data_IF_306575501753
#
_entry.id   IF_306575501753
#
_cell.length_a   1.000
_cell.length_b   1.000
_cell.length_c   1.000
_cell.angle_alpha   90.00
_cell.angle_beta   90.00
_cell.angle_gamma   90.00
#
_symmetry.space_group_name_H-M   'P 1'
#
loop_
_entity.id
_entity.type
_entity.pdbx_description
1 polymer ?
#
# COMPACT_ATOMS: atom_id res chain seq x y z
N UNK A 1 -10.85 -0.92 -14.18
CA UNK A 1 -9.81 -0.02 -12.95
C UNK A 1 -8.58 -0.23 -12.75
N UNK A 2 -7.52 0.24 -13.24
CA UNK A 2 -6.19 -0.38 -12.70
C UNK A 2 -5.45 0.54 -11.91
N UNK A 3 -4.86 -0.38 -11.04
CA UNK A 3 -3.99 0.06 -9.82
C UNK A 3 -2.75 -0.51 -9.68
N UNK A 4 -1.39 0.45 -9.55
CA UNK A 4 -0.15 0.34 -9.10
C UNK A 4 -0.05 0.71 -7.70
N UNK A 5 0.87 -0.44 -7.06
CA UNK A 5 1.37 -0.55 -5.72
C UNK A 5 3.16 -0.37 -6.08
N UNK A 6 3.78 0.43 -5.34
CA UNK A 6 5.16 0.19 -5.64
C UNK A 6 5.93 0.98 -3.92
N UNK A 7 7.16 0.47 -3.71
CA UNK A 7 8.29 0.79 -2.80
C UNK A 7 8.75 1.34 -3.54
N UNK A 8 9.40 2.92 -3.42
CA UNK A 8 10.00 3.88 -4.12
C UNK A 8 11.08 3.99 -3.57
N UNK A 9 11.61 3.53 -2.27
CA UNK A 9 12.99 4.07 -1.42
C UNK A 9 13.06 5.78 -1.98
N UNK A 10 12.42 6.29 -1.05
CA UNK A 10 12.44 7.77 -0.75
C UNK A 10 12.47 8.30 -2.27
N UNK A 11 12.15 7.32 -3.65
CA UNK A 11 12.25 7.88 -5.11
C UNK A 11 13.80 7.95 -5.53
N UNK A 12 14.23 7.10 -4.60
CA UNK A 12 15.53 6.53 -5.16
C UNK A 12 16.17 6.03 -5.99
N UNK A 13 16.41 5.82 -7.04
CA UNK A 13 17.28 4.74 -8.23
C UNK A 13 18.12 4.17 -7.98
N UNK A 14 18.76 2.79 -8.30
CA UNK A 14 19.51 1.96 -8.25
C UNK A 14 20.50 3.39 -8.59
N UNK A 15 20.93 4.17 -9.30
CA UNK A 15 21.89 5.00 -9.13
C UNK A 15 22.06 5.58 -8.59
N UNK A 16 21.64 5.49 -7.36
CA UNK A 16 21.35 6.91 -5.98
C UNK A 16 20.91 7.68 -6.08
N UNK A 17 20.26 8.18 -7.27
CA UNK A 17 19.62 9.53 -7.56
C UNK A 17 18.04 9.65 -7.20
N UNK A 18 17.64 10.78 -6.18
CA UNK A 18 16.52 10.78 -6.20
C UNK A 18 15.72 11.63 -7.47
N UNK A 19 14.91 10.84 -7.87
CA UNK A 19 13.69 11.51 -8.79
C UNK A 19 12.19 11.13 -8.86
N UNK A 20 11.88 12.22 -8.27
CA UNK A 20 9.66 11.60 -8.32
C UNK A 20 9.49 11.99 -9.53
N UNK A 21 10.14 12.36 -9.97
CA UNK A 21 9.50 12.34 -11.61
C UNK A 21 9.74 11.23 -12.88
N UNK A 22 10.77 10.40 -12.36
CA UNK A 22 10.94 9.36 -12.60
C UNK A 22 10.23 8.14 -12.45
N UNK A 23 9.84 7.95 -10.80
CA UNK A 23 9.01 7.23 -10.65
C UNK A 23 7.46 7.52 -11.21
N UNK A 24 7.17 8.84 -11.53
CA UNK A 24 5.91 8.44 -11.87
C UNK A 24 5.42 8.62 -13.31
N UNK A 25 6.85 8.61 -13.79
CA UNK A 25 7.06 8.29 -15.38
C UNK A 25 6.94 6.67 -15.35
N UNK A 26 7.58 5.88 -14.74
CA UNK A 26 7.48 4.54 -14.72
C UNK A 26 6.18 4.12 -14.37
N UNK A 27 5.85 4.82 -13.46
CA UNK A 27 4.12 4.41 -13.03
C UNK A 27 3.46 4.73 -14.29
N UNK A 28 3.53 5.66 -15.26
CA UNK A 28 2.55 5.39 -16.44
C UNK A 28 2.82 4.87 -17.60
N UNK A 29 4.02 4.31 -17.93
CA UNK A 29 4.79 3.40 -18.92
C UNK A 29 4.13 2.00 -18.67
N UNK A 30 3.47 2.01 -16.99
CA UNK A 30 2.52 0.46 -17.17
C UNK A 30 1.02 0.93 -17.79
N UNK A 31 0.57 2.49 -17.89
CA UNK A 31 -0.43 2.59 -18.36
C UNK A 31 -1.20 3.54 -17.74
N UNK A 32 -2.34 3.76 -17.94
CA UNK A 32 -2.95 4.79 -17.72
C UNK A 32 -3.67 4.40 -15.68
N UNK A 33 -2.71 4.66 -14.89
CA UNK A 33 -3.63 3.91 -13.69
C UNK A 33 -4.77 4.76 -13.09
N UNK A 34 -6.22 4.31 -12.50
CA UNK A 34 -6.84 5.15 -11.79
C UNK A 34 -6.25 5.71 -10.14
N UNK A 35 -5.57 4.44 -9.96
CA UNK A 35 -4.76 4.87 -8.43
C UNK A 35 -3.83 4.02 -8.28
N UNK A 36 -2.54 5.25 -7.63
CA UNK A 36 -0.93 4.91 -7.49
C UNK A 36 -0.89 4.96 -5.81
N UNK A 37 -0.52 3.35 -5.49
CA UNK A 37 -0.44 3.43 -4.13
C UNK A 37 1.54 3.48 -4.02
N UNK A 38 1.80 4.45 -3.00
CA UNK A 38 3.46 4.14 -3.02
C UNK A 38 3.72 4.10 -1.65
N UNK A 39 5.07 3.75 -1.32
CA UNK A 39 5.36 3.02 -0.31
C UNK A 39 7.29 3.87 0.21
N UNK A 40 7.44 4.48 1.14
CA UNK A 40 8.73 5.48 1.80
C UNK A 40 8.70 6.77 0.75
N UNK A 41 7.30 7.59 1.04
CA UNK A 41 7.73 8.47 0.47
C UNK A 41 7.83 9.45 1.88
N UNK A 42 8.92 10.43 1.34
CA UNK A 42 9.71 11.21 2.29
C UNK A 42 9.35 12.95 2.57
N UNK A 43 9.43 13.54 3.27
CA UNK A 43 9.34 15.28 3.78
C UNK A 43 9.94 15.25 4.58
N UNK A 44 10.75 16.41 4.00
CA UNK A 44 12.21 17.20 5.00
C UNK A 44 13.25 15.77 5.21
N UNK A 45 13.43 14.84 4.95
CA UNK A 45 14.84 13.67 5.32
C UNK A 45 16.43 13.88 4.58
N UNK A 46 16.93 15.15 4.90
CA UNK A 46 17.98 15.66 4.46
C UNK A 46 18.94 15.02 4.47
N UNK A 47 18.99 13.91 5.51
CA UNK A 47 20.14 12.47 5.33
C UNK A 47 19.61 11.28 4.86
N UNK A 48 18.75 11.13 4.27
CA UNK A 48 18.46 9.91 3.06
C UNK A 48 19.23 9.98 2.03
N UNK A 49 19.91 8.80 1.95
CA UNK A 49 21.05 8.86 1.05
C UNK A 49 20.75 9.47 -0.50
N UNK A 50 20.70 10.35 -1.31
CA UNK A 50 20.38 11.09 -2.59
C UNK A 50 19.27 12.10 -2.28
N UNK A 51 18.55 12.29 -1.08
CA UNK A 51 17.73 13.55 -0.83
C UNK A 51 18.41 14.61 -0.22
N UNK A 52 18.13 15.73 0.10
CA UNK A 52 18.50 17.13 0.17
C UNK A 52 17.17 17.38 1.46
N UNK A 53 16.08 16.99 1.66
CA UNK A 53 14.86 17.55 2.28
C UNK A 53 14.10 17.68 1.60
N UNK A 54 13.74 16.69 0.50
CA UNK A 54 12.49 17.23 -0.85
C UNK A 54 11.15 17.06 0.52
N UNK A 55 10.09 17.77 -0.19
CA UNK A 55 8.74 17.23 0.04
C UNK A 55 8.27 16.65 -1.17
N UNK A 56 8.45 15.48 -1.11
CA UNK A 56 7.87 14.22 -2.15
C UNK A 56 6.66 14.17 -2.42
N UNK A 57 5.84 14.69 -1.51
CA UNK A 57 4.53 14.57 -1.53
C UNK A 57 3.76 16.05 -2.48
N UNK A 58 4.47 16.98 -2.31
CA UNK A 58 3.81 18.36 -3.14
C UNK A 58 4.53 18.20 -4.85
N UNK A 59 5.72 17.45 -4.70
CA UNK A 59 5.83 17.42 -6.09
C UNK A 59 5.15 16.16 -6.77
N UNK A 60 4.69 15.13 -5.87
CA UNK A 60 3.83 13.98 -6.64
C UNK A 60 2.45 14.70 -6.92
N UNK A 61 1.95 15.82 -6.24
CA UNK A 61 0.66 16.50 -6.52
C UNK A 61 0.75 17.16 -7.83
N UNK A 62 1.95 17.55 -7.80
CA UNK A 62 2.15 18.97 -8.97
C UNK A 62 2.45 17.86 -10.25
N UNK A 63 2.76 16.97 -9.92
CA UNK A 63 3.02 15.66 -11.40
C UNK A 63 1.37 15.00 -11.90
N UNK A 64 0.57 14.79 -11.04
CA UNK A 64 -0.25 14.39 -11.22
C UNK A 64 -1.80 15.52 -10.91
N UNK A 65 -2.15 16.46 -11.44
CA UNK A 65 -2.84 17.55 -11.23
C UNK A 65 -4.62 16.77 -11.30
N UNK A 66 -4.63 15.66 -11.96
CA UNK A 66 -6.05 15.06 -11.98
C UNK A 66 -6.38 13.79 -10.77
N UNK A 67 -5.06 13.96 -10.13
CA UNK A 67 -5.64 12.58 -9.00
C UNK A 67 -5.28 13.53 -7.55
N UNK A 68 -6.52 12.92 -6.60
CA UNK A 68 -6.11 13.59 -5.27
C UNK A 68 -4.94 12.45 -4.38
N UNK A 69 -4.52 13.53 -3.60
CA UNK A 69 -3.13 12.71 -3.34
C UNK A 69 -3.69 12.84 -1.66
N UNK A 70 -3.76 11.55 -0.90
CA UNK A 70 -3.73 10.94 0.51
C UNK A 70 -2.44 10.77 0.85
N UNK A 71 -1.71 11.21 1.85
CA UNK A 71 -0.16 11.12 2.56
C UNK A 71 -0.65 10.59 3.77
N UNK A 72 -0.21 9.27 4.31
CA UNK A 72 -0.38 8.29 5.58
C UNK A 72 1.38 8.83 6.22
N UNK A 73 1.50 9.58 6.90
CA UNK A 73 2.87 9.39 8.00
C UNK A 73 2.61 8.58 8.66
N UNK A 74 3.49 7.35 8.40
CA UNK A 74 3.53 6.38 9.41
C UNK A 74 4.67 7.15 10.39
N UNK A 75 5.84 8.30 10.42
CA UNK A 75 6.65 8.45 10.97
C UNK A 75 6.25 10.06 11.12
N UNK A 76 6.38 10.86 11.50
CA UNK A 76 5.64 12.45 12.11
C UNK A 76 6.49 12.98 13.22
N UNK A 77 7.80 13.49 13.04
CA UNK A 77 8.46 14.22 13.79
C UNK A 77 9.01 15.39 13.80
N UNK A 78 10.15 15.90 14.65
CA UNK A 78 10.66 16.68 14.89
C UNK A 78 12.41 17.02 14.84
N UNK A 79 13.01 17.44 14.22
CA UNK A 79 14.27 17.11 14.68
C UNK A 79 15.17 18.47 14.17
N UNK A 80 15.68 18.97 15.01
CA UNK A 80 16.18 20.24 14.97
C UNK A 80 15.20 21.64 14.75
N UNK A 81 13.57 21.80 14.64
CA UNK A 81 12.70 22.01 14.97
C UNK A 81 12.20 21.84 13.08
N UNK A 82 12.49 21.15 12.44
CA UNK A 82 12.35 20.80 11.12
C UNK A 82 11.06 19.28 11.41
N UNK A 83 10.05 19.89 10.71
CA UNK A 83 8.98 18.47 10.71
C UNK A 83 9.51 17.63 9.80
N UNK A 84 9.82 16.14 10.14
CA UNK A 84 10.19 15.48 9.14
C UNK A 84 9.16 14.17 9.05
N UNK A 85 8.90 14.15 7.85
CA UNK A 85 7.38 12.96 7.71
C UNK A 85 7.93 11.53 6.83
N UNK A 86 7.74 10.11 6.97
CA UNK A 86 7.82 9.02 6.19
C UNK A 86 6.64 8.50 6.21
N UNK A 87 6.08 8.09 5.12
CA UNK A 87 5.47 6.82 4.96
C UNK A 87 4.39 6.65 3.79
N UNK A 88 3.43 6.54 3.92
CA UNK A 88 2.60 5.94 2.32
C UNK A 88 2.10 6.63 1.76
N UNK A 89 1.30 6.58 0.67
CA UNK A 89 0.83 7.71 -0.21
C UNK A 89 0.14 6.89 -1.64
N UNK A 90 -1.61 7.44 -1.26
CA UNK A 90 -2.66 7.13 -2.65
C UNK A 90 -2.94 7.71 -3.19
N UNK A 91 -2.28 8.00 -4.30
CA UNK A 91 -2.81 9.19 -5.53
C UNK A 91 -4.19 8.75 -6.31
N UNK A 92 -5.04 8.86 -6.13
CA UNK A 92 -6.21 8.98 -7.16
C UNK A 92 -7.08 9.62 -7.83
N UNK A 93 -7.79 9.28 -9.42
CA UNK A 93 -8.20 9.90 -10.40
C UNK A 93 -9.61 9.52 -10.07
N UNK A 94 -10.15 8.20 -8.83
CA UNK A 94 -11.65 8.19 -8.86
C UNK A 94 -11.93 9.25 -7.20
N UNK A 95 -13.19 9.85 -7.11
CA UNK A 95 -13.63 10.55 -6.35
C UNK A 95 -13.26 9.57 -4.96
N UNK A 96 -12.38 10.43 -4.10
CA UNK A 96 -12.30 9.56 -2.82
C UNK A 96 -13.33 10.40 -1.84
N UNK A 97 -14.38 9.21 -1.31
CA UNK A 97 -15.48 9.30 -0.37
C UNK A 97 -15.06 8.95 1.16
N UNK A 98 -13.86 8.80 1.55
CA UNK A 98 -13.25 8.72 3.17
C UNK A 98 -11.82 8.22 2.89
N UNK A 99 -11.22 8.90 4.08
CA UNK A 99 -9.78 8.43 4.27
C UNK A 99 -9.77 8.26 5.85
N UNK A 100 -8.90 7.14 5.91
CA UNK A 100 -8.88 6.69 6.87
C UNK A 100 -6.92 6.55 7.00
N UNK A 101 -6.64 5.83 8.17
CA UNK A 101 -4.93 5.89 8.72
C UNK A 101 -5.34 5.11 10.19
N UNK A 102 -4.57 3.72 9.90
CA UNK A 102 -4.57 2.79 10.55
C UNK A 102 -3.39 2.45 11.03
N UNK A 103 -2.81 3.03 12.37
CA UNK A 103 -1.62 2.34 12.96
C UNK A 103 -1.61 1.28 13.10
N UNK A 104 -0.07 0.16 12.72
CA UNK A 104 -0.27 -0.72 12.69
C UNK A 104 0.52 -1.47 14.52
N UNK A 105 0.33 -2.40 14.82
CA UNK A 105 0.99 -3.05 16.02
C UNK A 105 2.37 -2.72 15.96
N UNK A 106 2.85 -2.85 16.71
CA UNK A 106 4.60 -2.94 17.12
C UNK A 106 5.01 -3.55 17.97
N UNK A 107 4.79 -5.06 18.66
CA UNK A 107 5.35 -5.59 20.01
C UNK A 107 6.42 -5.70 19.95
N UNK A 108 6.75 -5.24 21.29
CA UNK A 108 8.45 -4.65 21.46
C UNK A 108 8.98 -6.45 22.01
N UNK A 109 10.00 -7.13 20.91
CA UNK A 109 10.78 -7.94 20.77
C UNK A 109 11.29 -8.28 21.98
N UNK A 110 11.66 -9.12 22.71
CA UNK A 110 12.96 -9.47 23.81
C UNK A 110 14.04 -9.01 23.87
N UNK A 111 14.70 -8.33 22.81
CA UNK A 111 16.13 -7.73 22.44
C UNK A 111 15.50 -7.49 21.27
N UNK A 112 15.32 -6.12 21.01
CA UNK A 112 15.32 -5.02 19.72
C UNK A 112 16.77 -5.02 19.27
N UNK A 113 16.62 -5.49 17.80
CA UNK A 113 18.08 -5.71 17.35
C UNK A 113 18.23 -4.86 16.01
N UNK A 114 17.38 -3.69 16.20
CA UNK A 114 17.71 -2.08 15.01
C UNK A 114 16.37 -1.66 16.15
N UNK A 115 16.66 0.06 15.66
CA UNK A 115 15.83 0.71 15.91
C UNK A 115 14.35 0.65 15.54
N UNK A 116 13.32 0.66 15.93
CA UNK A 116 11.74 0.47 15.80
C UNK A 116 11.06 1.77 15.04
N UNK A 117 10.70 1.20 13.48
CA UNK A 117 10.20 2.64 13.24
C UNK A 117 8.00 1.75 12.90
N UNK A 118 7.50 2.97 13.30
CA UNK A 118 5.82 2.75 13.25
C UNK A 118 5.83 2.23 11.74
N UNK A 119 4.44 1.19 11.60
CA UNK A 119 3.88 1.21 10.59
C UNK A 119 2.47 1.84 10.27
N UNK A 120 2.27 2.18 9.49
CA UNK A 120 0.88 2.49 8.74
C UNK A 120 -0.06 1.39 7.56
N UNK A 121 -1.22 1.56 7.57
CA UNK A 121 -2.11 1.37 6.42
C UNK A 121 -2.58 2.71 6.45
N UNK A 122 -2.51 3.35 4.97
CA UNK A 122 -3.04 3.94 4.38
C UNK A 122 -4.89 3.83 3.68
N UNK A 123 -5.78 4.01 4.26
CA UNK A 123 -6.76 3.57 3.41
C UNK A 123 -7.78 4.63 2.97
N UNK A 124 -7.88 4.63 1.45
CA UNK A 124 -9.34 5.95 0.70
C UNK A 124 -10.11 4.90 0.19
N UNK A 125 -11.13 4.82 0.38
CA UNK A 125 -12.31 4.60 -0.04
C UNK A 125 -12.94 5.59 -1.35
N UNK A 126 -13.11 4.80 -2.54
CA UNK A 126 -12.94 5.49 -3.74
C UNK A 126 -14.47 5.60 -4.34
N UNK A 127 -14.99 5.92 -5.37
CA UNK A 127 -16.70 5.91 -6.17
C UNK A 127 -15.69 4.75 -7.66
N UNK A 128 -15.80 3.38 -6.75
CA UNK A 128 -15.02 2.89 -8.13
C UNK A 128 -16.64 2.61 -9.03
N UNK A 129 -16.57 1.97 -10.30
CA UNK A 129 -17.50 2.32 -11.61
C UNK A 129 -18.68 0.68 -11.11
N UNK A 130 -18.62 0.25 -9.96
CA UNK A 130 -18.97 -0.99 -9.10
C UNK A 130 -19.66 -0.07 -7.85
N UNK A 131 -19.32 0.73 -7.48
CA UNK A 131 -19.57 1.28 -6.13
C UNK A 131 -18.44 1.45 -5.05
N UNK A 132 -18.79 1.86 -3.73
CA UNK A 132 -17.38 2.35 -3.12
C UNK A 132 -16.46 1.35 -3.02
N UNK A 133 -15.03 1.38 -2.86
CA UNK A 133 -14.05 0.33 -3.08
C UNK A 133 -12.88 0.68 -2.09
N UNK A 134 -12.55 0.17 -1.09
CA UNK A 134 -11.51 0.50 -0.05
C UNK A 134 -9.99 0.50 -0.76
N UNK A 135 -9.49 0.85 -0.99
CA UNK A 135 -7.59 1.23 -1.24
C UNK A 135 -7.30 1.28 -0.44
N UNK A 136 -6.36 0.31 0.23
CA UNK A 136 -5.37 -0.18 1.34
C UNK A 136 -4.09 -0.12 0.78
N UNK A 137 -2.61 0.66 1.58
CA UNK A 137 -1.88 0.51 1.33
C UNK A 137 -0.69 0.64 2.24
N UNK A 138 -0.25 -0.35 2.29
CA UNK A 138 1.00 -0.15 3.66
C UNK A 138 2.40 -0.86 3.56
N UNK A 139 3.48 -0.51 4.39
CA UNK A 139 4.73 -0.94 4.62
C UNK A 139 4.97 -2.29 5.61
N UNK A 140 5.00 -3.11 5.82
CA UNK A 140 4.88 -3.69 7.13
C UNK A 140 6.64 -3.90 7.42
N UNK A 141 6.63 -4.15 8.60
CA UNK A 141 7.81 -4.27 9.56
C UNK A 141 8.92 -5.37 8.59
N UNK A 142 10.09 -4.55 8.32
CA UNK A 142 10.93 -5.45 7.64
C UNK A 142 11.78 -6.33 8.20
N UNK A 143 12.47 -6.42 9.62
CA UNK A 143 13.66 -7.19 10.38
C UNK A 143 12.84 -7.40 11.43
N UNK A 144 11.84 -7.74 12.01
CA UNK A 144 11.15 -8.59 13.12
C UNK A 144 9.73 -9.45 12.47
N UNK A 145 10.08 -10.48 12.42
CA UNK A 145 8.78 -11.19 12.00
C UNK A 145 8.09 -11.45 12.79
N UNK A 146 7.79 -11.29 14.12
CA UNK A 146 6.89 -11.03 15.05
C UNK A 146 6.17 -9.45 15.08
N UNK A 147 6.56 -8.93 14.90
CA UNK A 147 5.92 -7.09 14.57
C UNK A 147 5.05 -7.62 13.27
N UNK A 148 5.76 -8.08 11.51
CA UNK A 148 5.07 -8.31 10.91
C UNK A 148 4.17 -8.98 10.95
N UNK A 149 4.21 -10.43 11.47
CA UNK A 149 2.51 -11.07 11.40
C UNK A 149 2.01 -10.53 12.26
N UNK A 150 1.73 -9.66 13.34
CA UNK A 150 1.21 -9.03 14.06
C UNK A 150 0.39 -7.65 13.35
N UNK A 151 0.87 -7.37 12.26
CA UNK A 151 0.73 -6.35 11.49
C UNK A 151 -0.34 -6.62 10.04
N UNK A 152 0.22 -7.86 10.05
CA UNK A 152 -0.24 -8.48 8.46
C UNK A 152 -2.11 -9.45 9.47
N UNK A 153 -2.34 -9.79 10.65
CA UNK A 153 -3.39 -9.85 11.56
C UNK A 153 -4.00 -8.71 11.73
N UNK A 154 -3.62 -7.51 12.32
CA UNK A 154 -4.56 -6.56 12.26
C UNK A 154 -4.54 -6.02 11.26
N UNK A 155 -4.43 -6.26 10.23
CA UNK A 155 -4.84 -6.02 9.04
C UNK A 155 -6.14 -6.58 8.50
N UNK A 156 -6.17 -7.80 8.82
CA UNK A 156 -6.88 -8.87 8.44
C UNK A 156 -8.28 -8.83 9.20
N UNK A 157 -7.88 -8.49 10.64
CA UNK A 157 -8.84 -8.01 11.56
C UNK A 157 -9.46 -6.78 11.14
N UNK A 158 -9.31 -5.74 11.06
CA UNK A 158 -9.60 -4.69 10.20
C UNK A 158 -10.41 -4.59 9.00
N UNK A 159 -10.04 -5.54 8.46
CA UNK A 159 -10.73 -5.78 7.20
C UNK A 159 -12.20 -6.28 7.56
N UNK A 160 -12.14 -7.47 8.22
CA UNK A 160 -13.16 -8.38 8.41
C UNK A 160 -14.38 -6.98 9.69
N UNK A 161 -13.66 -5.80 10.36
CA UNK A 161 -14.94 -5.38 11.19
C UNK A 161 -15.63 -4.25 9.88
N UNK A 162 -14.73 -3.91 8.70
CA UNK A 162 -15.06 -3.46 7.80
C UNK A 162 -16.39 -4.30 6.58
N UNK A 163 -16.00 -5.34 6.69
CA UNK A 163 -17.31 -6.12 6.22
C UNK A 163 -18.17 -6.42 7.04
N UNK A 164 -17.85 -6.54 8.25
CA UNK A 164 -18.90 -7.02 9.44
C UNK A 164 -20.26 -5.19 9.03
N UNK A 165 -19.30 -4.53 9.01
CA UNK A 165 -20.26 -3.01 8.77
C UNK A 165 -20.73 -2.95 7.72
N UNK A 166 -20.26 -3.23 6.55
CA UNK A 166 -21.16 -3.40 5.12
C UNK A 166 -22.38 -4.30 5.08
N UNK A 167 -22.17 -5.55 5.87
CA UNK A 167 -23.44 -6.33 6.40
C UNK A 167 -24.64 -6.03 7.08
N UNK A 168 -24.05 -5.12 8.19
CA UNK A 168 -24.91 -4.51 9.04
C UNK A 168 -25.20 -2.96 9.10
N UNK A 169 -25.66 -2.54 7.91
CA UNK A 169 -25.59 -0.87 7.49
C UNK A 169 -26.71 -0.52 9.22
N UNK A 170 -25.87 1.04 9.38
CA UNK A 170 -27.03 1.79 9.96
C UNK A 170 -28.82 1.72 9.74
N UNK A 171 -29.84 1.05 11.03
CA UNK A 171 -30.81 1.48 10.48
C UNK A 171 -31.51 2.81 10.70
N UNK A 172 -30.56 3.34 11.01
CA UNK A 172 -30.88 5.19 10.86
C UNK A 172 -31.73 5.93 10.22
N UNK A 173 -33.08 6.35 10.25
CA UNK A 173 -33.73 7.60 9.39
C UNK A 173 -33.05 9.00 9.53
N UNK A 174 -32.03 9.05 10.60
CA UNK A 174 -31.30 10.23 10.88
C UNK A 174 -30.07 10.20 9.85
N UNK A 175 -30.38 10.93 8.45
CA UNK A 175 -29.29 11.53 7.63
C UNK A 175 -28.84 12.81 8.39
N UNK A 176 -27.72 13.07 9.06
CA UNK A 176 -27.16 14.14 8.96
C UNK A 176 -26.06 14.69 8.10
N UNK A 177 -26.93 14.42 6.93
CA UNK A 177 -25.81 14.91 5.76
C UNK A 177 -24.67 16.22 5.84
N UNK A 178 -23.40 16.23 5.79
CA UNK A 178 -22.57 17.10 5.92
C UNK A 178 -22.36 17.55 7.25
N UNK A 179 -22.31 16.31 8.27
CA UNK A 179 -22.04 16.38 9.63
C UNK A 179 -20.88 15.11 9.53
N UNK A 180 -20.38 15.40 10.77
CA UNK A 180 -19.41 14.35 11.06
C UNK A 180 -19.94 12.82 11.20
N UNK A 181 -21.24 12.69 11.71
CA UNK A 181 -22.79 11.65 11.91
C UNK A 181 -22.82 11.41 10.67
N UNK A 182 -22.82 11.57 9.32
CA UNK A 182 -23.49 10.77 8.45
C UNK A 182 -22.72 9.61 8.22
N UNK A 183 -23.95 9.07 7.07
CA UNK A 183 -23.96 7.52 6.58
C UNK A 183 -22.33 7.49 6.14
N UNK A 184 -21.67 6.49 6.52
CA UNK A 184 -20.33 6.20 5.81
C UNK A 184 -20.08 5.04 4.59
N UNK A 185 -19.45 5.21 3.83
CA UNK A 185 -19.15 4.35 2.29
C UNK A 185 -18.84 2.84 2.93
N UNK A 186 -19.34 2.23 3.71
CA UNK A 186 -19.09 0.91 4.11
C UNK A 186 -19.59 -0.24 2.98
N UNK A 187 -18.14 -0.56 2.61
CA UNK A 187 -18.11 -1.80 1.84
C UNK A 187 -17.20 -2.94 1.69
N UNK A 188 -17.23 -3.94 1.57
CA UNK A 188 -16.68 -5.53 2.23
C UNK A 188 -15.50 -5.27 0.70
N UNK A 189 -15.94 -4.99 -0.26
CA UNK A 189 -14.82 -4.66 -1.66
C UNK A 189 -13.53 -3.73 -0.76
N UNK A 190 -12.28 -4.54 -1.12
CA UNK A 190 -11.50 -3.95 -0.45
C UNK A 190 -9.73 -4.62 -1.69
N UNK A 191 -9.21 -3.58 -1.94
CA UNK A 191 -7.37 -3.97 -2.57
C UNK A 191 -6.83 -3.46 -1.20
N UNK A 192 -5.69 -4.22 -0.69
CA UNK A 192 -4.65 -4.08 -0.05
C UNK A 192 -3.17 -4.55 -0.70
N UNK A 193 -2.49 -3.48 -0.73
CA UNK A 193 -1.07 -3.37 -1.61
C UNK A 193 -0.51 -2.75 -0.50
N UNK A 194 1.15 -2.97 -1.33
CA UNK A 194 2.15 -2.22 -0.79
C UNK A 194 3.34 -3.30 -0.80
N UNK A 195 4.87 -3.13 -0.23
CA UNK A 195 5.30 -3.86 0.22
C UNK A 195 5.33 -4.36 1.99
N UNK A 196 4.68 -5.64 1.95
CA UNK A 196 4.22 -6.57 3.32
C UNK A 196 6.13 -6.90 3.56
N UNK A 197 6.94 -6.96 3.26
CA UNK A 197 8.45 -7.63 3.80
C UNK A 197 8.15 -9.19 3.61
N UNK A 198 7.22 -9.99 3.49
CA UNK A 198 7.44 -11.39 3.33
C UNK A 198 7.48 -12.02 1.95
N UNK A 199 7.30 -13.40 1.77
CA UNK A 199 7.30 -14.05 0.99
C UNK A 199 5.77 -14.57 0.82
N UNK A 200 5.50 -15.33 -0.47
CA UNK A 200 4.26 -16.41 -0.12
C UNK A 200 4.64 -17.26 0.15
N UNK A 201 3.33 -17.95 1.36
CA UNK A 201 3.41 -19.06 1.89
C UNK A 201 3.89 -19.00 3.05
N UNK A 202 4.10 -17.40 3.79
CA UNK A 202 5.20 -17.20 5.04
C UNK A 202 4.07 -16.96 5.83
N UNK A 203 3.85 -17.37 7.76
CA UNK A 203 2.53 -17.40 8.55
C UNK A 203 1.99 -15.90 8.63
N UNK A 204 3.29 -14.81 7.75
CA UNK A 204 2.42 -13.91 7.57
C UNK A 204 1.25 -13.28 6.40
N UNK A 205 1.70 -13.99 5.57
CA UNK A 205 0.86 -14.02 4.10
C UNK A 205 -0.03 -14.97 4.42
N UNK A 206 -0.08 -16.31 5.10
CA UNK A 206 -1.31 -17.27 5.61
C UNK A 206 -2.61 -16.21 6.68
N UNK A 207 -1.76 -15.28 7.11
CA UNK A 207 -2.42 -14.57 8.59
C UNK A 207 -3.46 -13.60 7.55
N UNK A 208 -3.04 -12.89 6.54
CA UNK A 208 -4.01 -12.56 5.78
C UNK A 208 -4.93 -13.43 4.64
N UNK A 209 -4.20 -14.46 3.80
CA UNK A 209 -5.31 -15.53 2.97
C UNK A 209 -5.65 -16.68 3.44
N UNK A 210 -5.72 -17.01 4.64
CA UNK A 210 -6.30 -18.28 4.73
C UNK A 210 -7.77 -18.53 4.77
N UNK A 211 -8.17 -19.19 3.64
CA UNK A 211 -9.58 -19.63 3.30
C UNK A 211 -10.36 -19.87 4.39
N UNK A 212 -10.18 -20.76 5.36
CA UNK A 212 -10.60 -21.27 6.34
C UNK A 212 -10.94 -19.90 7.50
N UNK A 213 -10.78 -18.73 7.31
CA UNK A 213 -11.02 -17.70 8.08
C UNK A 213 -12.28 -17.18 7.43
N UNK A 214 -13.01 -16.14 8.29
CA UNK A 214 -13.99 -15.14 7.72
C UNK A 214 -13.32 -13.75 7.00
N UNK A 215 -14.32 -13.71 5.60
CA UNK A 215 -13.55 -12.05 4.60
C UNK A 215 -11.74 -12.47 4.31
N UNK A 216 -11.51 -13.21 3.93
CA UNK A 216 -9.80 -13.67 3.53
C UNK A 216 -9.93 -12.78 2.45
N UNK A 217 -8.55 -12.69 2.28
CA UNK A 217 -7.85 -11.82 1.32
C UNK A 217 -7.66 -12.85 0.50
N UNK A 218 -7.71 -12.68 -0.80
CA UNK A 218 -6.91 -13.71 -2.15
C UNK A 218 -6.06 -12.57 -2.95
N UNK A 219 -5.00 -13.56 -3.14
CA UNK A 219 -4.00 -12.96 -3.68
C UNK A 219 -3.92 -13.27 -5.71
N UNK A 220 -3.83 -11.56 -5.78
CA UNK A 220 -4.47 -10.83 -7.27
C UNK A 220 -3.96 -11.82 -8.13
N UNK A 221 -2.06 -12.15 -8.01
CA UNK A 221 -1.03 -12.77 -8.52
C UNK A 221 -1.42 -14.08 -8.84
N UNK A 222 -2.11 -14.67 -7.78
CA UNK A 222 -2.59 -16.22 -8.09
C UNK A 222 -3.89 -16.45 -8.95
N UNK A 223 -4.67 -15.86 -8.72
CA UNK A 223 -5.76 -15.36 -9.22
C UNK A 223 -5.56 -15.71 -10.80
N UNK A 224 -4.75 -14.18 -11.36
CA UNK A 224 -4.30 -13.50 -12.28
C UNK A 224 -3.79 -14.78 -13.16
N UNK A 225 -2.26 -15.16 -12.15
CA UNK A 225 -1.65 -16.18 -12.81
C UNK A 225 -1.61 -17.46 -12.01
N UNK A 226 -2.45 -18.28 -12.28
CA UNK A 226 -2.44 -19.59 -10.99
C UNK A 226 -1.49 -20.50 -11.52
N UNK A 227 -0.98 -20.80 -12.38
CA UNK A 227 0.46 -21.77 -12.74
C UNK A 227 1.75 -20.71 -12.96
N UNK A 228 1.41 -19.87 -12.82
CA UNK A 228 2.87 -18.84 -12.51
C UNK A 228 3.64 -18.61 -10.81
N UNK A 229 4.82 -18.74 -10.52
CA UNK A 229 5.36 -18.81 -9.14
C UNK A 229 5.54 -16.61 -9.64
N UNK A 230 5.10 -16.43 -7.93
CA UNK A 230 5.80 -14.94 -8.18
C UNK A 230 6.83 -14.45 -8.92
N UNK A 231 6.88 -13.79 -9.85
CA UNK A 231 8.57 -12.96 -10.17
C UNK A 231 8.91 -11.86 -8.80
N UNK A 232 9.94 -12.00 -8.86
CA UNK A 232 11.06 -11.14 -8.08
C UNK A 232 10.32 -9.48 -8.03
N UNK A 233 10.32 -8.62 -6.93
CA UNK A 233 9.75 -7.40 -6.49
C UNK A 233 11.03 -6.68 -5.76
N UNK A 234 11.81 -7.43 -5.28
CA UNK A 234 12.73 -6.78 -4.21
C UNK A 234 14.34 -7.34 -4.79
N UNK A 235 14.79 -7.07 -4.73
CA UNK A 235 16.70 -6.79 -5.19
C UNK A 235 17.23 -7.78 -6.48
N UNK A 236 16.26 -7.30 -7.30
CA UNK A 236 16.92 -7.69 -9.24
C UNK A 236 17.51 -7.17 -9.33
N UNK A 237 18.17 -5.79 -8.88
CA UNK A 237 19.29 -4.77 -9.17
C UNK A 237 20.46 -4.74 -8.49
N UNK A 238 19.97 -4.76 -7.05
CA UNK A 238 20.78 -4.41 -6.00
C UNK A 238 21.01 -5.47 -5.13
N UNK A 239 22.39 -5.82 -4.12
CA UNK A 239 22.47 -7.16 -3.47
C UNK A 239 22.37 -6.70 -2.04
N UNK A 240 22.47 -5.07 -1.53
CA UNK A 240 22.85 -4.65 -0.33
C UNK A 240 21.94 -5.18 0.49
N UNK A 241 20.90 -5.36 0.70
CA UNK A 241 19.66 -6.05 1.34
C UNK A 241 19.85 -7.31 1.29
N UNK A 242 20.94 -8.54 0.58
CA UNK A 242 20.82 -10.12 0.19
C UNK A 242 20.89 -10.47 -0.91
N UNK A 243 21.54 -11.52 -1.00
CA UNK A 243 22.18 -11.73 -2.41
C UNK A 243 20.63 -12.22 -3.68
N UNK A 244 19.51 -12.65 -3.29
CA UNK A 244 18.45 -13.62 -3.42
C UNK A 244 17.42 -12.45 -3.92
N UNK A 245 16.68 -12.14 -5.00
CA UNK A 245 15.68 -11.50 -5.30
C UNK A 245 14.56 -12.34 -4.57
N UNK A 246 13.63 -11.57 -3.95
CA UNK A 246 12.19 -12.13 -3.42
C UNK A 246 11.39 -11.00 -3.94
N UNK A 247 9.97 -12.10 -3.95
CA UNK A 247 8.95 -11.46 -3.78
C UNK A 247 8.05 -10.65 -2.72
N UNK A 248 7.93 -9.48 -2.21
CA UNK A 248 7.49 -9.34 -1.30
C UNK A 248 6.59 -7.91 -1.53
N UNK A 249 6.25 -7.19 -2.41
CA UNK A 249 5.13 -6.30 -2.76
C UNK A 249 4.05 -7.60 -3.28
N UNK A 250 2.75 -7.10 -2.95
CA UNK A 250 1.63 -8.07 -3.61
C UNK A 250 0.49 -6.57 -3.39
N UNK A 251 -0.95 -7.73 -4.49
CA UNK A 251 -2.16 -6.82 -4.75
C UNK A 251 -2.99 -8.20 -3.97
N UNK A 252 -3.48 -7.94 -2.90
CA UNK A 252 -4.48 -8.65 -2.16
C UNK A 252 -5.80 -7.53 -2.52
N UNK A 253 -6.89 -9.12 -2.65
CA UNK A 253 -8.30 -8.37 -3.04
C UNK A 253 -8.98 -9.09 -1.65
N UNK A 254 -10.29 -8.57 -1.53
CA UNK A 254 -11.20 -8.81 -1.03
C UNK A 254 -12.24 -10.25 -1.56
N UNK A 255 -12.82 -11.29 -1.10
CA UNK A 255 -13.18 -12.47 -1.66
C UNK A 255 -14.16 -11.91 -2.41
N UNK A 256 -15.16 -10.18 -2.60
CA UNK A 256 -16.02 -10.10 -3.29
C UNK A 256 -15.65 -9.69 -4.54
N UNK A 257 -14.50 -9.41 -4.59
CA UNK A 257 -13.21 -8.74 -5.80
C UNK A 257 -12.29 -9.78 -6.88
N UNK A 258 -12.90 -11.01 -6.42
CA UNK A 258 -12.01 -12.17 -7.00
C UNK A 258 -12.52 -12.29 -8.42
N UNK A 259 -13.39 -12.28 -8.44
CA UNK A 259 -14.29 -12.00 -9.59
C UNK A 259 -13.85 -11.35 -10.94
N UNK A 260 -13.52 -10.05 -10.41
CA UNK A 260 -13.16 -9.01 -11.18
C UNK A 260 -11.38 -8.60 -11.55
N UNK A 261 -10.92 -9.70 -11.08
CA UNK A 261 -9.28 -9.90 -11.13
C UNK A 261 -9.12 -10.18 -12.52
N UNK A 262 -8.60 -8.92 -13.62
CA UNK A 262 -8.23 -9.29 -14.75
C UNK A 262 -6.88 -9.52 -15.03
N UNK A 263 -5.61 -8.89 -14.44
CA UNK A 263 -4.39 -8.94 -14.89
C UNK A 263 -3.99 -8.82 -13.72
N UNK A 264 -2.81 -9.09 -13.33
CA UNK A 264 -1.71 -8.89 -12.44
C UNK A 264 -0.61 -8.88 -13.34
N UNK A 265 0.52 -7.76 -13.20
CA UNK A 265 1.73 -7.74 -13.77
C UNK A 265 2.92 -7.23 -13.02
N UNK A 266 3.94 -7.16 -13.37
CA UNK A 266 5.06 -6.52 -12.47
C UNK A 266 6.26 -6.45 -13.12
N UNK A 267 6.49 -4.59 -13.31
CA UNK A 267 7.51 -4.41 -14.42
C UNK A 267 8.71 -4.90 -13.85
N UNK A 268 9.93 -5.80 -13.72
CA UNK A 268 10.86 -6.52 -13.43
C UNK A 268 12.20 -5.61 -14.61
N UNK A 269 11.92 -4.47 -15.41
CA UNK A 269 12.96 -4.23 -15.97
C UNK A 269 13.13 -2.61 -15.51
N UNK A 270 11.90 -2.00 -14.40
CA UNK A 270 12.69 -0.65 -14.23
C UNK A 270 13.89 -0.97 -12.84
N UNK A 271 14.78 0.26 -12.93
CA UNK A 271 15.41 0.68 -11.75
C UNK A 271 15.59 2.02 -11.40
N UNK A 272 14.18 2.18 -10.94
CA UNK A 272 13.62 3.54 -10.58
C UNK A 272 13.70 3.77 -9.25
N UNK A 273 13.67 2.39 -8.47
CA UNK A 273 13.99 2.22 -7.17
C UNK A 273 14.60 0.57 -6.79
N UNK A 274 14.94 0.12 -5.71
CA UNK A 274 15.42 -1.14 -5.93
C UNK A 274 14.24 -2.14 -5.68
N UNK A 275 13.02 -2.01 -5.62
CA UNK A 275 11.72 -2.31 -5.50
C UNK A 275 11.06 -2.28 -7.25
N UNK A 276 10.31 -3.33 -7.32
CA UNK A 276 9.37 -3.26 -8.66
C UNK A 276 7.92 -3.20 -8.74
N UNK A 277 7.45 -2.39 -9.54
CA UNK A 277 6.06 -2.18 -9.55
C UNK A 277 5.30 -3.17 -9.94
N UNK A 278 4.18 -3.23 -8.64
CA UNK A 278 3.42 -4.42 -9.37
C UNK A 278 1.70 -3.30 -9.71
N UNK A 279 1.18 -4.00 -10.80
CA UNK A 279 0.23 -3.16 -11.23
C UNK A 279 -1.34 -4.26 -11.12
N UNK A 280 -2.28 -3.93 -10.45
CA UNK A 280 -3.41 -4.86 -10.69
C UNK A 280 -4.68 -4.46 -11.52
N UNK A 281 -5.14 -5.15 -12.62
CA UNK A 281 -6.24 -4.55 -13.06
C UNK A 281 -7.96 -5.45 -13.01
N UNK A 282 -8.81 -4.58 -12.67
CA UNK A 282 -9.70 -5.00 -12.29
C UNK A 282 -11.23 -4.36 -13.43
N UNK A 283 -11.96 -5.81 -13.89
CA UNK A 283 -13.28 -5.71 -14.37
C UNK A 283 -13.98 -4.69 -14.13
N UNK A 284 -14.92 -3.82 -14.76
CA UNK A 284 -15.97 -3.14 -14.05
C UNK A 284 -17.18 -3.96 -14.20
#
# INVERSE_FOLDING_TARGET
MKLITWNTQWCKGIDGVVDVQRIIDGAKSLGNFDVLCLQEIAINYPHLTGDRGTNQVEIIKALLPDHEVVFGAAIDERTQGIRQQFGTLIASRLPILQVQKIALPSPCPAVPERPWMPRICTVATVAAAWGPLRVMTTHLEYSNVIQREAQARALREWHQIMCQQARHPAKSTFDEAQTPYQLKPHTPDAVLCGDFNFEAGSQAYEALTNATETDPFADGWSIANPDKPHPPTFRLYDDAYGPDAVSCDFCFVSESLIHRVDKVEVDTLTQASDHQPVMIELRH
#
